data_IF_475712839048
#
_entry.id   IF_475712839048
#
_cell.length_a   1.000
_cell.length_b   1.000
_cell.length_c   1.000
_cell.angle_alpha   90.00
_cell.angle_beta   90.00
_cell.angle_gamma   90.00
#
_symmetry.space_group_name_H-M   'P 1'
#
loop_
_entity.id
_entity.type
_entity.pdbx_description
1 polymer ?
#
# COMPACT_ATOMS: atom_id res chain seq x y z
N UNK A 1 -5.54 22.96 28.20
CA UNK A 1 -5.71 21.25 27.37
C UNK A 1 -3.99 21.00 27.41
N UNK A 2 -4.17 20.38 27.77
CA UNK A 2 -3.20 19.17 28.33
C UNK A 2 -2.58 18.33 26.74
N UNK A 3 -1.54 18.90 25.92
CA UNK A 3 -0.84 18.38 24.84
C UNK A 3 -0.50 17.06 25.22
N UNK A 4 -1.07 16.39 24.92
CA UNK A 4 -0.65 14.65 24.80
C UNK A 4 0.51 14.95 24.10
N UNK A 5 1.68 14.85 24.74
CA UNK A 5 2.92 14.62 23.62
C UNK A 5 2.83 13.13 23.03
N UNK A 6 2.40 13.05 21.76
CA UNK A 6 2.01 12.05 20.82
C UNK A 6 3.09 11.32 21.18
N UNK A 7 3.46 10.55 21.42
CA UNK A 7 5.05 9.54 21.29
C UNK A 7 4.74 9.04 19.82
N UNK A 8 6.20 9.09 19.22
CA UNK A 8 6.52 8.31 18.34
C UNK A 8 6.29 7.58 17.47
N UNK A 9 6.46 6.43 18.51
CA UNK A 9 5.73 5.04 18.36
C UNK A 9 4.37 4.75 19.60
N UNK A 10 3.84 4.12 18.65
CA UNK A 10 2.63 3.50 19.74
C UNK A 10 2.13 1.99 19.82
N UNK A 11 2.46 1.41 20.91
CA UNK A 11 2.33 -0.22 20.59
C UNK A 11 0.59 -0.49 21.30
N UNK A 12 -0.40 -0.99 20.65
CA UNK A 12 -1.37 -1.27 21.41
C UNK A 12 -1.52 -2.34 21.40
N UNK A 13 -2.35 -2.99 22.24
CA UNK A 13 -2.40 -5.15 22.55
C UNK A 13 -3.60 -4.82 21.69
N UNK A 14 -4.34 -5.67 20.92
CA UNK A 14 -5.44 -5.70 20.46
C UNK A 14 -5.87 -7.50 20.00
N UNK A 15 -6.95 -7.65 19.42
CA UNK A 15 -6.92 -9.24 19.69
C UNK A 15 -7.26 -9.35 17.71
N UNK A 16 -7.24 -10.38 17.53
CA UNK A 16 -7.63 -10.95 16.03
C UNK A 16 -8.27 -12.42 15.88
N UNK A 17 -8.69 -12.83 14.61
CA UNK A 17 -9.85 -13.84 14.98
C UNK A 17 -9.33 -14.48 13.51
N UNK A 18 -8.77 -16.08 13.83
CA UNK A 18 -8.30 -16.50 12.46
C UNK A 18 -9.67 -17.46 11.80
N UNK A 19 -9.66 -17.50 10.65
CA UNK A 19 -10.45 -18.27 9.92
C UNK A 19 -11.37 -19.30 10.86
N UNK A 20 -10.30 -20.46 11.44
CA UNK A 20 -10.89 -21.33 12.30
C UNK A 20 -11.65 -20.72 13.45
N UNK A 21 -11.95 -19.56 13.54
CA UNK A 21 -12.58 -19.36 14.92
C UNK A 21 -11.48 -18.58 16.19
N UNK A 22 -10.65 -19.47 15.65
CA UNK A 22 -9.14 -19.09 16.86
C UNK A 22 -8.89 -18.10 17.89
N UNK A 23 -9.04 -17.05 18.46
CA UNK A 23 -8.50 -15.54 18.75
C UNK A 23 -7.11 -15.56 19.28
N UNK A 24 -6.35 -14.49 18.57
CA UNK A 24 -4.89 -14.34 18.89
C UNK A 24 -4.53 -13.01 19.39
N UNK A 25 -3.88 -13.31 20.36
CA UNK A 25 -3.63 -11.64 20.52
C UNK A 25 -2.17 -11.05 20.05
N UNK A 26 -2.98 -10.03 19.29
CA UNK A 26 -2.26 -8.70 18.24
C UNK A 26 -1.62 -7.47 19.45
N UNK A 27 -0.38 -7.38 18.53
CA UNK A 27 0.44 -6.08 18.91
C UNK A 27 0.36 -5.15 17.59
N UNK A 28 -0.20 -4.10 17.67
CA UNK A 28 0.03 -2.98 16.90
C UNK A 28 0.99 -2.23 17.07
N UNK A 29 1.24 -1.76 16.27
CA UNK A 29 2.18 -0.94 15.57
C UNK A 29 2.19 0.16 14.89
N UNK A 30 1.94 1.53 15.70
CA UNK A 30 1.53 2.97 14.79
C UNK A 30 2.70 3.85 15.48
N UNK A 31 3.28 4.26 14.31
CA UNK A 31 4.24 4.95 13.74
C UNK A 31 3.54 6.41 13.45
N UNK A 32 3.75 7.50 14.61
CA UNK A 32 2.97 8.75 14.63
C UNK A 32 3.46 9.57 13.76
N UNK A 33 4.89 9.59 13.57
CA UNK A 33 5.91 10.74 12.57
C UNK A 33 6.58 10.04 11.58
N UNK A 34 6.96 11.13 10.33
CA UNK A 34 6.71 10.93 9.11
C UNK A 34 8.20 9.95 8.74
N UNK A 35 8.98 10.01 10.09
CA UNK A 35 10.53 9.53 10.03
C UNK A 35 10.56 8.83 11.41
N UNK A 36 10.78 7.29 11.61
CA UNK A 36 10.99 6.77 13.09
C UNK A 36 12.67 7.09 12.97
N UNK A 37 13.45 7.57 14.31
CA UNK A 37 14.58 7.31 14.48
C UNK A 37 15.09 5.81 15.32
N UNK A 38 16.09 4.99 14.97
CA UNK A 38 16.35 4.10 15.87
C UNK A 38 16.36 4.11 17.55
N UNK A 39 16.65 5.61 17.59
CA UNK A 39 16.76 5.78 19.17
C UNK A 39 15.64 5.43 20.14
N UNK A 40 14.43 5.30 19.58
CA UNK A 40 13.16 5.04 20.23
C UNK A 40 13.43 3.51 20.68
N UNK A 41 14.26 2.81 20.32
CA UNK A 41 14.38 1.05 21.19
C UNK A 41 14.80 1.08 22.14
N UNK A 42 15.57 2.66 22.83
CA UNK A 42 16.35 2.33 23.70
C UNK A 42 15.17 2.69 25.20
N UNK A 43 13.97 3.11 24.71
CA UNK A 43 12.91 3.79 25.83
C UNK A 43 11.92 3.00 25.07
N UNK A 44 11.84 1.92 24.78
CA UNK A 44 10.56 1.48 24.70
C UNK A 44 10.32 -0.25 25.04
N UNK A 45 8.83 0.35 25.96
CA UNK A 45 8.50 -0.50 26.50
C UNK A 45 7.30 -1.28 26.20
N UNK A 46 6.60 -2.82 26.23
CA UNK A 46 6.04 -3.30 25.59
C UNK A 46 4.84 -3.15 26.77
N UNK A 47 3.56 -2.93 26.32
CA UNK A 47 2.66 -3.11 26.79
C UNK A 47 2.31 -3.83 28.61
N UNK A 48 1.69 -3.20 28.99
CA UNK A 48 1.64 -4.03 30.12
C UNK A 48 0.50 -4.90 30.28
N UNK A 49 -0.58 -5.18 29.18
CA UNK A 49 -1.56 -5.60 29.10
C UNK A 49 -1.38 -7.21 27.97
N UNK A 50 -0.26 -7.08 28.06
CA UNK A 50 0.44 -8.14 26.68
C UNK A 50 0.60 -9.30 28.14
N UNK A 51 -0.04 -10.45 27.11
CA UNK A 51 -0.56 -11.78 28.22
C UNK A 51 1.00 -12.52 27.98
N UNK A 52 1.26 -12.64 28.49
CA UNK A 52 2.70 -13.69 28.32
C UNK A 52 2.45 -14.95 28.15
N UNK A 53 1.50 -15.52 28.56
CA UNK A 53 0.88 -16.71 28.39
C UNK A 53 0.77 -17.29 26.81
N UNK A 54 0.17 -15.99 26.41
CA UNK A 54 -0.61 -16.50 24.57
C UNK A 54 0.72 -15.38 23.63
N UNK A 55 0.51 -16.85 22.61
CA UNK A 55 1.69 -16.32 21.36
C UNK A 55 1.16 -14.58 20.67
N UNK A 56 1.46 -14.34 20.01
CA UNK A 56 1.51 -12.47 19.48
C UNK A 56 1.84 -12.72 18.07
N UNK A 57 0.77 -12.24 17.55
CA UNK A 57 0.61 -11.18 15.99
C UNK A 57 1.33 -10.08 16.01
N UNK A 58 2.87 -9.53 15.16
CA UNK A 58 2.62 -8.28 15.29
C UNK A 58 2.06 -7.64 14.01
N UNK A 59 1.52 -6.80 14.12
CA UNK A 59 1.14 -6.32 12.72
C UNK A 59 1.29 -4.41 13.07
N UNK A 60 1.47 -4.14 11.97
CA UNK A 60 2.06 -2.78 11.38
C UNK A 60 2.68 -2.23 10.02
N UNK A 61 2.72 -1.13 9.99
CA UNK A 61 3.77 -0.22 8.99
C UNK A 61 5.07 -0.04 9.91
N UNK A 62 5.79 -0.82 9.57
CA UNK A 62 7.04 -0.56 10.62
C UNK A 62 8.34 -0.66 9.80
N UNK A 63 9.59 -0.44 10.28
CA UNK A 63 10.96 -0.83 9.45
C UNK A 63 11.23 -2.29 10.52
N UNK A 64 12.43 -2.74 9.18
CA UNK A 64 12.63 -3.90 9.73
C UNK A 64 13.25 -4.05 11.16
N UNK A 65 13.98 -3.28 11.17
CA UNK A 65 14.57 -3.44 12.53
C UNK A 65 13.98 -3.10 13.51
N UNK A 66 12.23 -2.91 13.25
CA UNK A 66 11.60 -2.67 14.78
C UNK A 66 10.93 -4.03 14.67
N UNK A 67 10.68 -4.35 13.97
CA UNK A 67 10.42 -5.60 13.83
C UNK A 67 11.52 -7.03 14.47
N UNK A 68 12.47 -6.83 14.05
CA UNK A 68 13.46 -6.99 14.68
C UNK A 68 13.66 -7.32 15.79
N UNK A 69 13.46 -6.37 16.52
CA UNK A 69 13.68 -5.58 17.69
C UNK A 69 13.00 -6.11 19.17
N UNK A 70 11.30 -6.18 18.23
CA UNK A 70 10.03 -6.63 18.95
C UNK A 70 10.21 -8.46 18.98
N UNK A 71 10.22 -8.68 17.96
CA UNK A 71 10.35 -10.64 17.73
C UNK A 71 11.28 -10.98 18.80
N UNK A 72 12.63 -10.27 19.11
CA UNK A 72 13.65 -10.32 19.91
C UNK A 72 13.11 -10.19 22.12
N UNK A 73 12.33 -8.76 21.40
CA UNK A 73 11.52 -8.50 23.20
C UNK A 73 10.71 -9.52 23.62
N UNK A 74 9.58 -10.12 22.77
CA UNK A 74 8.78 -11.03 22.32
C UNK A 74 9.29 -12.58 22.47
N UNK A 75 10.49 -12.74 22.67
CA UNK A 75 10.77 -14.34 22.54
C UNK A 75 10.66 -15.14 23.59
N UNK A 76 10.29 -14.98 24.57
CA UNK A 76 9.65 -15.61 25.97
C UNK A 76 8.31 -15.95 25.45
N UNK A 77 7.65 -15.84 24.73
CA UNK A 77 5.85 -15.93 24.20
C UNK A 77 6.35 -17.04 23.44
N UNK A 78 5.12 -17.97 23.75
CA UNK A 78 5.18 -19.20 23.01
C UNK A 78 5.39 -19.18 21.73
N UNK A 79 5.11 -18.14 20.67
CA UNK A 79 5.29 -17.96 19.20
C UNK A 79 4.84 -16.46 19.32
N UNK A 80 5.65 -16.25 18.17
CA UNK A 80 5.77 -14.91 17.98
C UNK A 80 5.60 -15.06 16.22
N UNK A 81 4.46 -14.38 15.59
CA UNK A 81 4.41 -14.13 13.95
C UNK A 81 4.05 -12.44 13.63
N UNK A 82 4.37 -12.43 11.93
CA UNK A 82 4.68 -10.92 11.45
C UNK A 82 3.14 -11.27 10.83
N UNK A 83 2.25 -10.55 10.66
CA UNK A 83 1.47 -10.53 9.82
C UNK A 83 1.79 -9.93 8.25
N UNK A 84 1.15 -10.65 7.49
CA UNK A 84 1.66 -10.10 5.99
C UNK A 84 0.32 -10.13 5.36
N UNK A 85 0.11 -8.69 4.86
CA UNK A 85 -1.00 -7.90 4.57
C UNK A 85 -1.06 -8.52 2.90
N UNK A 86 -0.17 -8.95 2.11
CA UNK A 86 -0.01 -9.66 0.50
C UNK A 86 -0.75 -11.01 1.19
N UNK A 87 -0.13 -11.47 2.16
CA UNK A 87 -0.35 -13.35 2.05
C UNK A 87 -2.02 -13.63 2.92
N UNK A 88 -2.15 -12.41 3.33
CA UNK A 88 -3.90 -12.25 4.42
C UNK A 88 -3.60 -13.18 5.52
N UNK A 89 -2.73 -13.56 6.20
CA UNK A 89 -2.22 -14.28 7.26
C UNK A 89 -0.84 -13.63 8.02
N UNK A 90 -0.61 -14.10 9.16
CA UNK A 90 0.20 -13.97 9.75
C UNK A 90 1.31 -15.23 9.84
N UNK A 91 2.91 -15.08 9.35
CA UNK A 91 3.54 -16.27 9.43
C UNK A 91 4.40 -16.53 11.13
N UNK A 92 4.35 -17.35 11.62
CA UNK A 92 5.01 -17.73 12.74
C UNK A 92 6.55 -17.99 12.18
N UNK A 93 7.21 -16.81 13.16
CA UNK A 93 8.57 -16.14 12.97
C UNK A 93 9.55 -16.48 14.16
N UNK A 94 9.01 -16.71 15.55
CA UNK A 94 9.55 -17.44 16.28
C UNK A 94 8.77 -18.62 16.66
N UNK A 95 8.92 -19.91 17.61
CA UNK A 95 8.55 -20.22 18.31
C UNK A 95 9.02 -21.15 19.66
N UNK A 96 8.10 -21.58 20.96
CA UNK A 96 8.36 -22.17 22.17
C UNK A 96 8.16 -23.57 21.66
N UNK A 97 6.69 -23.65 21.11
CA UNK A 97 5.85 -24.79 21.11
C UNK A 97 5.46 -25.62 19.70
N UNK A 98 5.13 -26.89 19.79
CA UNK A 98 5.68 -27.71 18.68
C UNK A 98 3.87 -27.60 18.01
N UNK A 99 3.02 -26.95 18.04
CA UNK A 99 1.61 -26.62 17.59
C UNK A 99 1.66 -25.23 16.36
N UNK A 100 2.75 -24.60 16.50
CA UNK A 100 2.94 -23.50 15.84
C UNK A 100 4.53 -23.14 15.56
N UNK A 101 4.82 -23.70 14.26
CA UNK A 101 6.33 -23.66 13.74
C UNK A 101 7.07 -22.49 13.24
N UNK A 102 7.99 -21.70 13.34
CA UNK A 102 8.20 -21.34 12.28
C UNK A 102 7.80 -21.74 10.63
N UNK A 103 7.69 -20.47 9.71
CA UNK A 103 7.04 -20.83 8.98
C UNK A 103 5.15 -21.23 8.58
N UNK A 104 4.53 -21.79 9.36
CA UNK A 104 2.95 -21.51 9.86
C UNK A 104 2.54 -20.72 9.09
N UNK A 105 1.77 -20.35 8.70
CA UNK A 105 0.96 -19.20 7.99
C UNK A 105 -0.46 -19.14 8.31
N UNK A 106 -1.40 -18.93 8.95
CA UNK A 106 -2.73 -18.71 9.77
C UNK A 106 -3.73 -17.58 9.19
N UNK A 107 -4.59 -17.78 8.32
CA UNK A 107 -5.48 -17.14 8.00
C UNK A 107 -6.36 -15.94 8.72
N UNK A 108 -6.73 -14.97 8.55
CA UNK A 108 -7.20 -13.96 9.57
C UNK A 108 -8.87 -13.95 8.81
N UNK A 109 -10.01 -13.48 10.10
CA UNK A 109 -11.27 -13.37 9.73
C UNK A 109 -11.23 -11.86 9.43
N UNK A 110 -11.96 -11.21 8.25
CA UNK A 110 -12.11 -9.78 7.64
C UNK A 110 -13.68 -9.71 7.59
N UNK A 111 -13.39 -8.26 8.18
CA UNK A 111 -14.94 -7.59 8.10
C UNK A 111 -15.52 -7.56 6.96
N UNK A 112 -15.04 -6.69 6.04
CA UNK A 112 -15.36 -5.92 4.68
C UNK A 112 -14.38 -5.85 4.01
N UNK A 113 -14.73 -5.44 2.88
CA UNK A 113 -13.51 -5.69 1.49
C UNK A 113 -13.54 -4.36 1.17
N UNK A 114 -12.78 -3.48 1.33
CA UNK A 114 -12.10 -2.28 0.83
C UNK A 114 -12.27 -1.62 -0.55
N UNK A 115 -12.38 -0.32 -0.84
CA UNK A 115 -11.74 0.01 -2.17
C UNK A 115 -10.87 -0.52 -2.57
N UNK A 116 -10.31 -0.98 -3.57
CA UNK A 116 -9.07 -0.68 -4.74
C UNK A 116 -9.07 0.13 -5.82
N UNK A 117 -8.20 0.81 -5.36
CA UNK A 117 -8.05 1.86 -7.16
C UNK A 117 -6.89 1.57 -7.74
N UNK A 118 -7.03 1.07 -9.21
CA UNK A 118 -6.09 0.83 -10.07
C UNK A 118 -5.60 2.21 -10.44
N UNK A 119 -4.26 2.34 -10.68
CA UNK A 119 -3.66 3.52 -11.30
C UNK A 119 -2.77 2.90 -12.53
N UNK A 120 -3.30 3.54 -13.57
CA UNK A 120 -2.95 2.92 -15.01
C UNK A 120 -2.42 4.20 -15.89
N UNK A 121 -1.88 3.92 -17.33
CA UNK A 121 -1.67 5.00 -18.26
C UNK A 121 -0.35 4.55 -18.96
N UNK A 122 -0.24 5.09 -19.85
CA UNK A 122 1.26 5.14 -21.12
C UNK A 122 2.32 4.77 -20.12
N UNK A 123 3.51 4.40 -20.27
CA UNK A 123 4.45 4.33 -19.93
C UNK A 123 5.25 6.22 -20.16
N UNK A 124 5.91 6.32 -19.14
CA UNK A 124 6.39 7.72 -18.97
C UNK A 124 5.18 9.01 -18.66
N UNK A 125 4.40 8.91 -18.61
CA UNK A 125 3.15 9.51 -17.94
C UNK A 125 3.03 10.27 -16.88
N UNK A 126 4.17 9.84 -15.90
CA UNK A 126 4.21 10.30 -14.42
C UNK A 126 3.43 9.04 -13.22
N UNK A 127 2.74 8.14 -13.63
CA UNK A 127 2.56 7.14 -12.74
C UNK A 127 2.97 6.84 -11.56
N UNK A 128 4.05 6.67 -11.51
CA UNK A 128 4.95 6.40 -10.45
C UNK A 128 5.05 7.39 -10.09
N UNK A 129 5.07 8.80 -9.72
CA UNK A 129 5.71 9.71 -9.30
C UNK A 129 3.90 10.30 -9.01
N UNK A 130 2.50 9.78 -9.50
CA UNK A 130 1.39 9.78 -8.58
C UNK A 130 1.30 9.21 -7.57
N UNK A 131 1.39 7.70 -8.17
CA UNK A 131 1.51 6.84 -6.46
C UNK A 131 2.33 7.23 -5.50
N UNK A 132 3.52 7.99 -5.84
CA UNK A 132 4.21 8.42 -4.60
C UNK A 132 3.86 8.90 -4.24
N UNK A 133 3.40 10.27 -4.81
CA UNK A 133 2.62 11.37 -4.38
C UNK A 133 1.35 11.74 -3.41
N UNK A 134 0.25 10.33 -4.28
CA UNK A 134 -0.55 10.56 -3.33
C UNK A 134 -0.60 9.43 -2.25
N UNK A 135 0.24 8.46 -2.52
CA UNK A 135 0.68 7.68 -0.86
C UNK A 135 0.62 8.35 -0.13
N UNK A 136 1.87 9.56 -0.09
CA UNK A 136 2.26 10.28 1.08
C UNK A 136 1.41 11.14 1.51
N UNK A 137 0.79 11.63 0.24
CA UNK A 137 -0.80 12.89 1.08
C UNK A 137 -1.69 12.16 1.57
N UNK A 138 -2.00 11.04 1.24
CA UNK A 138 -2.82 10.04 2.36
C UNK A 138 -2.39 9.81 3.48
N UNK A 139 -0.96 9.39 3.76
CA UNK A 139 -0.71 9.69 4.89
C UNK A 139 -0.44 10.27 5.83
N UNK A 140 -0.12 11.56 5.15
CA UNK A 140 -0.21 12.69 5.80
C UNK A 140 -1.22 13.32 6.06
N UNK A 141 -2.51 13.15 5.68
CA UNK A 141 -4.18 14.22 5.76
C UNK A 141 -4.79 13.07 6.44
N UNK A 142 -4.32 11.92 6.08
CA UNK A 142 -5.42 10.63 7.11
C UNK A 142 -4.91 9.30 7.96
N UNK A 143 -3.66 10.16 8.66
CA UNK A 143 -2.29 9.12 8.98
C UNK A 143 -3.53 8.17 10.33
N UNK A 144 -4.63 8.17 10.45
CA UNK A 144 -5.18 6.97 11.49
C UNK A 144 -5.99 5.92 10.58
N UNK A 145 -5.76 6.02 8.78
CA UNK A 145 -6.31 5.10 7.87
C UNK A 145 -5.39 4.48 7.55
N UNK A 146 -5.35 3.07 7.50
CA UNK A 146 -4.94 1.90 6.85
C UNK A 146 -4.90 1.88 5.60
N UNK A 147 -4.34 2.66 4.97
CA UNK A 147 -3.45 2.29 3.23
C UNK A 147 -2.43 1.48 2.72
N UNK A 148 -2.37 1.31 1.71
CA UNK A 148 -1.72 0.22 1.09
C UNK A 148 -1.49 0.34 -0.21
N UNK A 149 -0.43 0.73 -0.67
CA UNK A 149 0.34 1.06 -2.03
C UNK A 149 0.73 -0.52 -2.53
N UNK A 150 0.37 -1.13 -2.97
CA UNK A 150 0.57 -2.35 -3.74
C UNK A 150 1.03 -1.86 -5.28
N UNK A 151 2.04 -2.10 -5.11
CA UNK A 151 3.48 -1.77 -6.38
C UNK A 151 3.32 -3.13 -7.53
N UNK A 152 2.34 -3.26 -8.23
CA UNK A 152 2.36 -3.81 -9.29
C UNK A 152 2.81 -3.88 -10.60
N UNK A 153 4.17 -3.53 -10.82
CA UNK A 153 4.72 -3.31 -11.69
C UNK A 153 6.24 -3.92 -11.69
N UNK A 154 6.17 -4.70 -12.94
CA UNK A 154 7.49 -6.08 -13.33
C UNK A 154 8.74 -5.44 -13.51
N UNK A 155 8.80 -3.68 -13.98
CA UNK A 155 10.06 -3.44 -13.90
C UNK A 155 10.70 -3.16 -12.74
N UNK A 156 10.42 -3.52 -11.77
CA UNK A 156 11.18 -3.55 -10.35
C UNK A 156 11.38 -2.06 -9.79
N UNK A 157 10.71 -1.09 -10.45
CA UNK A 157 10.74 0.36 -9.91
C UNK A 157 10.02 0.54 -8.89
N UNK A 158 10.18 1.15 -7.80
CA UNK A 158 9.74 1.71 -6.21
C UNK A 158 9.97 2.95 -5.93
N UNK A 159 9.76 3.26 -4.51
CA UNK A 159 9.67 4.66 -3.85
C UNK A 159 11.10 4.49 -3.75
N UNK A 160 12.08 3.65 -3.67
CA UNK A 160 13.37 3.79 -3.76
C UNK A 160 14.08 4.95 -4.99
N UNK A 161 13.43 4.01 -6.35
CA UNK A 161 13.81 5.14 -7.39
C UNK A 161 13.41 6.19 -7.36
N UNK A 162 12.15 6.51 -6.63
CA UNK A 162 11.81 8.22 -6.93
C UNK A 162 12.84 8.80 -6.07
N UNK A 163 12.98 8.22 -4.58
CA UNK A 163 13.98 9.18 -3.35
C UNK A 163 14.84 9.35 -3.90
N UNK A 164 16.15 8.39 -4.64
CA UNK A 164 17.41 8.43 -5.05
C UNK A 164 17.89 10.18 -5.86
N UNK A 165 18.54 10.60 -4.60
CA UNK A 165 19.02 11.74 -5.29
C UNK A 165 19.73 11.57 -6.47
N UNK A 166 20.63 10.40 -6.72
CA UNK A 166 21.67 10.13 -7.56
C UNK A 166 20.89 9.38 -8.66
N UNK A 167 20.79 10.59 -9.78
CA UNK A 167 20.00 10.19 -10.64
C UNK A 167 20.50 8.98 -11.77
N UNK A 168 21.80 9.37 -12.71
CA UNK A 168 22.14 8.16 -12.85
C UNK A 168 22.33 7.00 -12.32
N UNK A 169 22.81 6.85 -10.96
CA UNK A 169 22.68 5.60 -10.57
C UNK A 169 21.44 4.62 -10.11
N UNK A 170 20.17 5.39 -10.34
CA UNK A 170 18.88 5.17 -10.17
C UNK A 170 18.36 4.19 -11.35
N UNK A 171 18.82 5.29 -12.22
CA UNK A 171 18.33 4.79 -14.10
C UNK A 171 19.04 3.51 -13.95
N UNK A 172 20.49 3.35 -13.90
CA UNK A 172 21.89 2.30 -13.63
C UNK A 172 20.71 0.81 -13.29
N UNK A 173 20.41 1.25 -11.92
CA UNK A 173 19.67 0.51 -10.77
C UNK A 173 18.50 -0.16 -11.74
N UNK A 174 17.70 0.56 -12.23
CA UNK A 174 16.49 0.45 -12.54
C UNK A 174 16.54 -0.66 -13.48
N UNK A 175 17.63 -0.13 -14.91
CA UNK A 175 17.81 -1.31 -15.84
C UNK A 175 18.56 -2.54 -15.60
N UNK A 176 18.94 -2.62 -14.44
CA UNK A 176 19.32 -3.67 -13.92
C UNK A 176 18.65 -4.83 -13.24
N UNK A 177 17.37 -4.10 -12.35
CA UNK A 177 16.45 -4.77 -11.71
C UNK A 177 15.18 -5.26 -13.11
N UNK A 178 15.28 -4.95 -14.11
CA UNK A 178 13.67 -5.25 -14.89
C UNK A 178 14.10 -6.95 -15.08
N UNK A 179 13.32 -7.32 -14.36
CA UNK A 179 13.18 -8.77 -14.59
C UNK A 179 12.58 -8.88 -15.67
N UNK A 180 11.98 -10.40 -16.99
CA UNK A 180 10.83 -10.77 -17.40
C UNK A 180 10.15 -11.06 -16.43
N UNK A 181 8.95 -10.44 -16.64
CA UNK A 181 7.26 -10.72 -16.71
C UNK A 181 7.45 -11.93 -16.71
N UNK A 182 7.05 -12.57 -15.45
CA UNK A 182 6.19 -13.96 -15.28
C UNK A 182 4.86 -13.94 -15.63
N UNK A 183 4.59 -15.01 -16.12
CA UNK A 183 2.52 -15.43 -16.17
C UNK A 183 1.87 -15.52 -14.85
N UNK A 184 2.88 -15.87 -13.51
CA UNK A 184 2.02 -15.55 -12.44
C UNK A 184 2.51 -14.30 -11.77
N UNK A 185 2.91 -13.13 -12.50
CA UNK A 185 2.89 -11.86 -12.31
C UNK A 185 1.91 -11.34 -11.19
N UNK A 186 0.89 -10.86 -12.25
CA UNK A 186 -0.37 -10.15 -12.19
C UNK A 186 -1.30 -11.13 -11.65
N UNK A 187 -1.21 -12.75 -11.24
CA UNK A 187 -1.95 -13.46 -10.49
C UNK A 187 -1.28 -13.39 -9.18
N UNK A 188 -0.20 -13.56 -8.90
CA UNK A 188 0.41 -13.24 -7.71
C UNK A 188 -0.59 -11.63 -7.31
N UNK A 189 -0.24 -10.65 -7.96
CA UNK A 189 -0.65 -9.48 -7.53
C UNK A 189 -2.25 -9.53 -7.46
N UNK A 190 -2.49 -9.89 -8.08
CA UNK A 190 -4.74 -10.66 -8.07
C UNK A 190 -5.13 -11.23 -6.64
N UNK A 191 -4.03 -12.12 -6.53
CA UNK A 191 -4.47 -12.23 -4.82
C UNK A 191 -3.99 -11.45 -3.55
N UNK A 192 -2.73 -11.15 -3.89
CA UNK A 192 -2.04 -10.22 -2.88
C UNK A 192 -3.35 -8.96 -2.81
N UNK A 193 -4.05 -8.21 -3.64
CA UNK A 193 -5.09 -7.23 -3.85
C UNK A 193 -6.33 -7.81 -3.04
N UNK A 194 -6.86 -8.98 -3.64
CA UNK A 194 -7.83 -9.62 -2.73
C UNK A 194 -7.46 -9.65 -1.48
N UNK A 195 -6.40 -9.53 -0.51
CA UNK A 195 -5.95 -10.01 0.52
C UNK A 195 -6.06 -8.78 1.15
N UNK A 196 -5.36 -7.83 0.83
CA UNK A 196 -5.17 -6.05 1.08
C UNK A 196 -6.55 -5.50 1.81
N UNK A 197 -7.37 -6.15 0.62
CA UNK A 197 -8.63 -5.28 0.74
C UNK A 197 -9.52 -5.97 1.65
N UNK A 198 -9.08 -7.04 2.16
CA UNK A 198 -9.89 -7.56 3.44
C UNK A 198 -9.30 -6.96 4.69
N UNK A 199 -7.92 -6.08 4.44
CA UNK A 199 -7.67 -5.66 6.77
C UNK A 199 -7.07 -4.42 5.68
N UNK A 200 -7.83 -3.81 4.99
CA UNK A 200 -7.14 -2.45 4.36
C UNK A 200 -8.08 -1.32 4.21
N UNK A 201 -7.97 -0.15 4.66
CA UNK A 201 -9.56 0.61 4.73
C UNK A 201 -9.33 1.09 3.03
N UNK A 202 -7.82 1.15 2.17
CA UNK A 202 -7.87 1.90 0.87
C UNK A 202 -6.46 0.84 0.52
N UNK A 203 -6.89 0.37 -0.71
CA UNK A 203 -5.64 0.08 -1.78
C UNK A 203 -5.40 0.34 -2.55
N UNK A 204 -4.48 0.67 -2.91
CA UNK A 204 -3.35 1.38 -4.07
C UNK A 204 -2.72 0.41 -4.54
N UNK A 205 -3.17 0.40 -6.19
CA UNK A 205 -2.70 -0.43 -6.73
C UNK A 205 -1.90 0.44 -8.22
N UNK A 206 -0.36 0.28 -8.13
CA UNK A 206 0.56 0.78 -9.36
C UNK A 206 0.58 -0.04 -10.03
N UNK A 207 -0.38 -0.14 -11.15
CA UNK A 207 -0.19 -1.09 -12.61
C UNK A 207 0.33 -0.31 -13.43
N UNK A 208 1.99 -1.48 -13.88
CA UNK A 208 2.93 -1.38 -14.53
C UNK A 208 2.92 -1.96 -15.83
N UNK A 209 3.02 -1.44 -16.70
CA UNK A 209 3.39 -1.89 -18.39
C UNK A 209 2.11 -1.51 -18.97
N UNK A 210 1.70 -2.02 -20.67
CA UNK A 210 1.00 -1.14 -21.26
C UNK A 210 -0.04 -2.36 -21.04
N UNK A 211 -1.46 -2.38 -21.19
CA UNK A 211 -2.53 -3.59 -21.05
C UNK A 211 -2.36 -4.90 -21.80
N UNK A 212 -2.54 -6.14 -21.21
CA UNK A 212 -2.39 -7.13 -22.02
C UNK A 212 -3.45 -7.94 -21.98
N UNK A 213 -4.01 -8.45 -22.32
CA UNK A 213 -5.89 -9.37 -22.30
C UNK A 213 -5.40 -9.96 -21.12
N UNK A 214 -4.30 -10.76 -20.83
CA UNK A 214 -4.05 -11.49 -19.64
C UNK A 214 -3.96 -10.80 -17.66
N UNK A 215 -3.66 -9.70 -18.64
CA UNK A 215 -3.82 -9.03 -16.85
C UNK A 215 -5.11 -8.59 -16.59
N UNK A 216 -6.18 -8.68 -17.44
CA UNK A 216 -7.13 -8.66 -16.25
C UNK A 216 -8.09 -9.51 -15.08
N UNK A 217 -6.81 -10.45 -14.84
CA UNK A 217 -7.16 -11.26 -13.38
C UNK A 217 -6.79 -10.15 -12.18
N UNK A 218 -6.06 -9.20 -12.51
CA UNK A 218 -5.59 -8.08 -11.79
C UNK A 218 -7.00 -7.22 -11.25
N UNK A 219 -7.71 -6.69 -12.52
CA UNK A 219 -8.64 -5.89 -12.53
C UNK A 219 -9.77 -6.45 -11.78
N UNK A 220 -10.18 -7.67 -12.13
CA UNK A 220 -11.57 -8.03 -11.22
C UNK A 220 -11.21 -8.47 -9.32
N UNK A 221 -9.99 -7.89 -9.14
CA UNK A 221 -9.69 -7.50 -7.80
C UNK A 221 -9.41 -5.82 -7.48
N UNK A 222 -9.70 -5.15 -8.47
CA UNK A 222 -9.63 -3.57 -7.93
C UNK A 222 -11.39 -3.37 -8.36
N UNK A 223 -11.64 -2.10 -8.14
CA UNK A 223 -12.78 -1.63 -8.01
C UNK A 223 -13.15 -0.01 -8.90
N UNK A 224 -12.36 0.91 -8.48
CA UNK A 224 -12.09 2.22 -9.43
C UNK A 224 -10.79 2.42 -9.86
N UNK A 225 -10.43 2.90 -10.81
CA UNK A 225 -8.90 3.43 -11.45
C UNK A 225 -9.07 4.70 -11.64
N UNK A 226 -7.80 5.34 -11.43
CA UNK A 226 -7.22 5.75 -12.24
C UNK A 226 -6.68 6.25 -13.81
N UNK A 227 -6.60 6.78 -14.37
CA UNK A 227 -5.78 7.26 -15.89
C UNK A 227 -4.66 8.54 -15.28
N UNK A 228 -3.53 8.39 -15.39
CA UNK A 228 -2.59 9.34 -16.06
C UNK A 228 -2.48 9.40 -17.35
N UNK A 229 -1.78 10.41 -17.74
CA UNK A 229 -1.51 10.39 -19.73
C UNK A 229 -1.26 11.47 -19.88
N UNK A 230 0.26 11.13 -20.63
CA UNK A 230 0.84 12.40 -21.39
C UNK A 230 0.91 12.34 -22.86
N UNK A 231 -0.29 11.43 -23.28
CA UNK A 231 -1.15 11.17 -24.33
C UNK A 231 -2.30 10.67 -24.72
N UNK A 232 -3.00 12.08 -24.84
CA UNK A 232 -4.43 11.36 -24.95
C UNK A 232 -5.13 10.69 -25.53
N UNK A 233 -4.91 10.24 -26.72
CA UNK A 233 -4.92 9.45 -28.25
C UNK A 233 -4.63 8.10 -27.73
N UNK A 234 -4.06 7.85 -25.86
CA UNK A 234 -3.53 6.42 -25.57
C UNK A 234 -4.77 6.18 -24.37
N UNK A 235 -6.01 7.12 -24.09
CA UNK A 235 -6.77 7.42 -22.77
C UNK A 235 -8.20 6.04 -23.40
N UNK A 236 -8.76 6.28 -24.44
CA UNK A 236 -9.76 5.81 -24.34
C UNK A 236 -8.79 3.91 -24.31
N UNK A 237 -8.09 3.75 -24.86
CA UNK A 237 -7.51 2.24 -24.55
C UNK A 237 -7.66 1.64 -23.35
N UNK A 238 -6.79 2.71 -22.82
CA UNK A 238 -7.01 2.81 -20.99
C UNK A 238 -8.41 2.17 -20.32
N UNK A 239 -9.54 3.24 -20.81
CA UNK A 239 -10.66 2.88 -20.63
C UNK A 239 -11.37 2.26 -20.87
N UNK A 240 -11.22 1.07 -21.78
CA UNK A 240 -11.83 0.10 -22.54
C UNK A 240 -11.05 -1.28 -21.89
N UNK A 241 -9.96 -0.61 -21.41
CA UNK A 241 -9.45 -1.96 -20.68
C UNK A 241 -9.61 -2.14 -18.88
N UNK A 242 -9.82 -1.11 -18.47
CA UNK A 242 -10.31 -1.10 -17.01
C UNK A 242 -11.71 -0.58 -16.88
N UNK A 243 -12.24 -0.65 -17.86
CA UNK A 243 -14.10 -0.28 -17.38
C UNK A 243 -14.42 -1.40 -18.11
N UNK A 244 -14.48 -1.43 -19.34
CA UNK A 244 -15.41 -2.37 -19.93
C UNK A 244 -14.71 -4.18 -20.00
N UNK A 245 -13.55 -4.31 -19.92
CA UNK A 245 -13.08 -5.70 -19.40
C UNK A 245 -12.66 -6.20 -18.39
N UNK A 246 -12.43 -4.66 -17.12
CA UNK A 246 -12.33 -5.08 -15.90
C UNK A 246 -13.81 -4.73 -14.93
N UNK A 247 -14.61 -3.96 -15.13
CA UNK A 247 -15.58 -3.86 -14.66
C UNK A 247 -15.42 -2.44 -13.62
N UNK A 248 -14.05 -2.03 -13.97
CA UNK A 248 -13.52 -0.65 -12.79
C UNK A 248 -14.52 -0.04 -12.80
N UNK A 249 -15.16 1.27 -12.19
CA UNK A 249 -15.76 2.19 -11.88
C UNK A 249 -14.20 3.29 -12.60
N UNK A 250 -14.23 4.48 -13.48
CA UNK A 250 -13.75 5.56 -13.53
C UNK A 250 -13.56 6.37 -12.46
N UNK A 251 -12.54 6.42 -11.97
CA UNK A 251 -12.67 7.84 -10.11
C UNK A 251 -11.80 9.08 -11.05
N UNK A 252 -10.47 8.57 -11.83
CA UNK A 252 -10.01 10.31 -12.51
C UNK A 252 -9.48 10.08 -13.91
N UNK A 253 -9.26 11.47 -14.13
CA UNK A 253 -8.63 11.08 -15.88
C UNK A 253 -7.81 12.60 -15.51
N UNK A 254 -6.37 12.34 -15.57
CA UNK A 254 -5.23 12.55 -15.32
C UNK A 254 -4.55 13.26 -16.70
N UNK A 255 -4.89 14.41 -17.30
CA UNK A 255 -3.79 14.95 -18.66
C UNK A 255 -2.83 15.17 -17.71
N UNK A 256 -1.45 14.87 -18.32
CA UNK A 256 -0.13 14.69 -17.49
C UNK A 256 0.59 15.79 -18.62
N UNK A 257 0.68 17.03 -18.33
CA UNK A 257 1.70 17.94 -18.83
C UNK A 257 2.70 18.37 -18.17
N UNK A 258 3.73 18.72 -19.05
CA UNK A 258 5.12 19.46 -18.36
C UNK A 258 4.64 21.04 -18.28
N UNK A 259 4.25 21.67 -18.28
CA UNK A 259 4.00 23.14 -18.07
C UNK A 259 3.32 22.46 -16.38
N UNK A 260 3.57 24.12 -15.40
CA UNK A 260 2.42 24.09 -13.93
C UNK A 260 1.22 24.44 -14.90
N UNK A 261 0.29 23.46 -14.63
CA UNK A 261 -1.00 23.59 -14.72
C UNK A 261 -1.85 23.00 -13.76
N UNK A 262 -2.89 23.42 -13.58
CA UNK A 262 -4.12 22.92 -12.62
C UNK A 262 -5.25 22.82 -13.37
N UNK A 263 -6.54 22.50 -14.16
CA UNK A 263 -7.27 22.70 -14.62
C UNK A 263 -8.20 21.75 -14.65
N UNK A 264 -9.78 21.43 -14.16
CA UNK A 264 -10.75 20.99 -13.94
C UNK A 264 -11.22 20.95 -15.52
N UNK A 265 -11.64 19.64 -15.66
CA UNK A 265 -12.37 19.63 -17.12
C UNK A 265 -13.96 19.28 -16.80
N UNK A 266 -15.19 20.15 -17.59
CA UNK A 266 -16.02 19.98 -17.05
C UNK A 266 -16.47 18.25 -18.00
N UNK A 267 -16.47 17.25 -16.84
CA UNK A 267 -16.72 16.29 -17.26
C UNK A 267 -17.93 15.51 -15.46
N UNK A 268 -18.97 14.72 -16.22
CA UNK A 268 -20.08 14.51 -15.26
C UNK A 268 -19.67 12.98 -14.59
N UNK A 269 -18.98 12.41 -15.56
CA UNK A 269 -19.08 10.94 -14.56
C UNK A 269 -17.47 10.28 -13.81
N UNK A 270 -16.81 11.34 -14.13
CA UNK A 270 -15.70 11.15 -13.30
C UNK A 270 -15.05 12.14 -13.09
N UNK A 271 -13.74 12.79 -12.24
CA UNK A 271 -12.86 13.88 -12.42
C UNK A 271 -12.11 13.59 -13.41
N UNK A 272 -11.83 14.71 -14.21
CA UNK A 272 -11.10 15.11 -15.74
C UNK A 272 -10.15 15.83 -15.22
N UNK A 273 -8.86 16.05 -15.11
CA UNK A 273 -7.84 17.27 -14.65
C UNK A 273 -6.67 17.37 -15.63
N UNK A 274 -6.71 18.47 -15.78
CA UNK A 274 -5.12 18.65 -17.03
C UNK A 274 -3.70 19.16 -15.52
N UNK A 275 -3.05 18.58 -15.54
CA UNK A 275 -2.43 18.56 -14.24
C UNK A 275 -0.74 17.89 -14.37
N UNK A 276 -0.11 19.54 -14.12
CA UNK A 276 1.15 19.12 -14.31
C UNK A 276 2.44 20.02 -13.58
N UNK A 277 3.56 19.77 -13.67
CA UNK A 277 4.46 18.79 -14.05
C UNK A 277 4.56 17.66 -12.92
N UNK A 278 4.83 16.59 -13.65
CA UNK A 278 5.15 14.75 -12.78
C UNK A 278 6.21 14.98 -12.64
N UNK A 279 7.03 15.58 -11.92
CA UNK A 279 8.53 15.48 -12.10
C UNK A 279 8.69 14.51 -10.77
N UNK A 280 9.93 13.37 -10.94
CA UNK A 280 10.27 12.64 -9.72
C UNK A 280 11.13 13.23 -9.11
N UNK A 281 10.82 13.39 -7.47
CA UNK A 281 11.85 13.82 -6.66
C UNK A 281 10.99 15.47 -6.16
N UNK A 282 10.61 16.51 -7.03
CA UNK A 282 9.79 17.00 -7.22
C UNK A 282 8.20 17.63 -7.08
N UNK A 283 7.35 16.71 -7.49
CA UNK A 283 5.66 17.04 -7.13
C UNK A 283 5.78 15.64 -6.06
N UNK A 284 5.29 16.24 -4.73
CA UNK A 284 5.35 15.53 -3.70
C UNK A 284 3.74 15.44 -2.92
N UNK A 285 2.90 16.45 -3.76
CA UNK A 285 1.90 16.23 -3.12
C UNK A 285 0.89 16.37 -4.69
N UNK A 286 -0.01 15.42 -4.64
CA UNK A 286 -1.40 15.77 -5.23
C UNK A 286 -2.40 17.00 -5.05
N UNK A 287 -3.45 17.17 -6.58
CA UNK A 287 -4.07 18.42 -6.44
C UNK A 287 -5.33 18.19 -5.17
N UNK A 288 -6.05 18.74 -4.74
CA UNK A 288 -7.30 18.83 -3.68
C UNK A 288 -8.47 18.28 -4.20
N UNK A 289 -8.70 18.35 -5.42
CA UNK A 289 -9.72 17.57 -6.35
C UNK A 289 -9.47 16.25 -6.23
N UNK A 290 -8.41 15.68 -6.60
CA UNK A 290 -8.08 14.15 -6.53
C UNK A 290 -8.38 13.98 -4.85
N UNK A 291 -7.46 14.45 -4.52
CA UNK A 291 -7.55 14.09 -2.92
C UNK A 291 -9.14 13.29 -2.02
N UNK A 292 -9.67 14.81 -2.64
CA UNK A 292 -11.41 15.13 -2.60
C UNK A 292 -12.37 13.57 -3.49
N UNK A 293 -11.94 13.61 -4.13
CA UNK A 293 -12.36 12.22 -4.99
C UNK A 293 -11.87 10.84 -4.54
N UNK A 294 -10.30 10.84 -4.03
CA UNK A 294 -9.94 9.84 -3.49
C UNK A 294 -10.70 9.17 -1.74
N UNK A 295 -11.01 10.65 -1.27
CA UNK A 295 -11.12 10.30 -0.14
C UNK A 295 -12.57 9.98 0.51
N UNK A 296 -13.40 10.35 -0.89
CA UNK A 296 -14.89 10.21 -1.04
C UNK A 296 -15.39 8.41 -0.98
N UNK A 297 -14.24 7.56 -1.03
CA UNK A 297 -14.50 6.13 -1.05
C UNK A 297 -13.56 5.39 0.10
N UNK A 298 -13.40 6.29 1.28
CA UNK A 298 -13.37 5.79 2.87
C UNK A 298 -14.39 6.39 3.86
N UNK A 299 -15.50 7.34 3.12
CA UNK A 299 -16.73 7.34 3.97
C UNK A 299 -17.63 6.41 3.80
N UNK A 300 -17.78 5.62 2.91
CA UNK A 300 -18.39 4.52 2.69
C UNK A 300 -18.85 3.45 3.72
#
# INVERSE_FOLDING_TARGET
MVACLNKPLQLTVTEVTGRNGTRYQCLEIDITVPQLEPAVLGKLDLPAELDQSRGLVLWGSAPIWLYSYLIKRCRALPWVGCYSVPLGSFVIVASRCKEMVPGDAFQLVNKSQCSAILIGGPPNSGKSVLCYALARTLKQEIADKNIFLQRAQWDGEGNWFAQMKNRPLAEELSKRSRAKGSEQFFLYHANAVSSMREGMELVLVDFGGMPKPKDVVLLHRCTHYIIISSKPEEIPKWHDFCGKRGGLKPLVVIHSVREKRLEVLPNQKFLEIVAGPWERGETLSIPDELLKAVLKLLTC
#
